data_IF_198516510343
#
_entry.id   IF_198516510343
#
_cell.length_a   1.000
_cell.length_b   1.000
_cell.length_c   1.000
_cell.angle_alpha   90.00
_cell.angle_beta   90.00
_cell.angle_gamma   90.00
#
_symmetry.space_group_name_H-M   'P 1'
#
loop_
_entity.id
_entity.type
_entity.pdbx_description
1 polymer ?
#
# COMPACT_ATOMS: atom_id res chain seq x y z
N UNK A 1 5.88 -16.37 -7.16
CA UNK A 1 7.27 -16.15 -7.95
C UNK A 1 6.33 -15.43 -9.26
N UNK A 2 7.00 -14.34 -9.67
CA UNK A 2 6.49 -13.99 -10.51
C UNK A 2 7.19 -13.20 -11.84
N UNK A 3 7.00 -12.95 -12.97
CA UNK A 3 7.91 -12.69 -13.97
C UNK A 3 8.41 -10.93 -13.97
N UNK A 4 9.71 -10.70 -14.61
CA UNK A 4 10.54 -9.80 -14.22
C UNK A 4 9.86 -8.83 -15.00
N UNK A 5 9.17 -8.91 -15.87
CA UNK A 5 8.02 -7.96 -17.12
C UNK A 5 7.03 -7.16 -15.81
N UNK A 6 6.34 -8.14 -15.11
CA UNK A 6 5.49 -7.38 -14.27
C UNK A 6 6.10 -6.12 -13.57
N UNK A 7 7.10 -6.59 -12.72
CA UNK A 7 7.70 -5.66 -11.86
C UNK A 7 8.23 -4.27 -12.78
N UNK A 8 8.67 -4.64 -13.68
CA UNK A 8 8.97 -3.40 -14.61
C UNK A 8 7.68 -2.82 -14.75
N UNK A 9 6.76 -3.52 -15.17
CA UNK A 9 5.48 -2.56 -15.90
C UNK A 9 4.97 -1.63 -14.48
N UNK A 10 5.08 -2.30 -13.59
CA UNK A 10 4.57 -2.04 -12.04
C UNK A 10 6.05 -0.89 -11.48
N UNK A 11 6.84 -0.39 -12.11
CA UNK A 11 7.71 0.41 -11.70
C UNK A 11 8.29 0.04 -10.85
N UNK A 12 8.48 -1.12 -9.91
CA UNK A 12 8.39 -1.89 -8.74
C UNK A 12 10.18 -2.34 -8.83
N UNK A 13 10.16 -2.57 -10.13
CA UNK A 13 11.76 -2.57 -10.33
C UNK A 13 12.94 -2.07 -10.52
N UNK A 14 12.77 -0.75 -11.06
CA UNK A 14 13.70 0.73 -11.10
C UNK A 14 14.05 1.00 -9.30
N UNK A 15 13.47 0.46 -8.67
CA UNK A 15 13.40 1.14 -7.40
C UNK A 15 13.66 0.28 -6.13
N UNK A 16 13.26 -1.29 -6.41
CA UNK A 16 12.97 -2.14 -5.64
C UNK A 16 13.95 -3.88 -6.08
N UNK A 17 14.83 -3.66 -7.46
CA UNK A 17 15.37 -4.75 -7.58
C UNK A 17 16.51 -5.06 -6.81
N UNK A 18 17.40 -4.35 -6.18
CA UNK A 18 18.89 -4.75 -5.50
C UNK A 18 17.78 -5.07 -4.10
N UNK A 19 16.58 -5.12 -3.85
CA UNK A 19 15.98 -5.44 -2.02
C UNK A 19 15.08 -6.55 -2.68
N UNK A 20 15.32 -7.41 -3.69
CA UNK A 20 14.51 -8.44 -4.50
C UNK A 20 15.19 -9.89 -4.18
N UNK A 21 14.68 -11.15 -4.51
CA UNK A 21 14.94 -11.97 -4.74
C UNK A 21 14.99 -12.55 -6.52
N UNK A 22 15.94 -12.88 -7.03
CA UNK A 22 15.78 -12.99 -8.21
C UNK A 22 16.07 -14.35 -8.60
N UNK A 23 15.39 -15.45 -9.86
CA UNK A 23 16.15 -16.37 -9.87
C UNK A 23 15.46 -16.35 -11.67
N UNK A 24 15.98 -17.59 -12.26
CA UNK A 24 16.08 -17.66 -14.34
C UNK A 24 15.28 -18.91 -14.26
N UNK A 25 14.60 -19.21 -15.63
CA UNK A 25 13.86 -20.35 -16.07
C UNK A 25 13.37 -20.16 -17.35
N UNK A 26 13.93 -21.11 -18.52
CA UNK A 26 13.73 -21.47 -19.39
C UNK A 26 14.14 -19.87 -20.59
N UNK A 27 15.07 -19.33 -19.85
CA UNK A 27 15.39 -18.38 -20.56
C UNK A 27 14.59 -16.78 -20.14
N UNK A 28 13.86 -17.15 -18.77
CA UNK A 28 13.24 -16.20 -18.48
C UNK A 28 13.73 -15.46 -17.26
N UNK A 29 13.44 -14.25 -16.59
CA UNK A 29 13.70 -13.94 -15.16
C UNK A 29 12.44 -13.43 -14.69
N UNK A 30 12.50 -14.01 -13.23
CA UNK A 30 11.66 -14.04 -12.52
C UNK A 30 12.32 -13.09 -11.23
N UNK A 31 10.96 -12.90 -10.18
CA UNK A 31 11.50 -12.00 -8.69
C UNK A 31 10.32 -13.05 -7.68
N UNK A 32 11.16 -13.43 -6.52
CA UNK A 32 9.84 -13.96 -5.38
C UNK A 32 9.03 -12.34 -5.08
N UNK A 33 8.16 -12.38 -4.80
CA UNK A 33 7.71 -11.63 -4.63
C UNK A 33 8.17 -10.55 -3.03
N UNK A 34 8.09 -9.18 -3.34
CA UNK A 34 8.81 -8.99 -2.35
C UNK A 34 7.40 -7.80 -1.28
N UNK A 35 6.41 -8.09 -2.54
CA UNK A 35 4.69 -7.17 -1.93
C UNK A 35 3.63 -7.88 -2.68
N UNK A 36 2.51 -7.93 -2.84
CA UNK A 36 1.40 -8.21 -3.27
C UNK A 36 0.79 -7.38 -4.14
N UNK A 37 0.95 -6.28 -4.25
CA UNK A 37 0.36 -5.63 -4.81
C UNK A 37 -0.16 -5.67 -6.41
N UNK A 38 1.01 -6.15 -7.06
CA UNK A 38 1.06 -6.11 -8.46
C UNK A 38 0.15 -7.68 -9.05
N UNK A 39 -0.10 -8.36 -8.04
CA UNK A 39 -0.19 -9.20 -7.89
C UNK A 39 -2.16 -9.64 -7.92
N UNK A 40 -2.85 -8.22 -7.31
CA UNK A 40 -3.97 -8.13 -6.58
C UNK A 40 -4.64 -7.39 -7.83
N UNK A 41 -3.31 -6.45 -8.48
CA UNK A 41 -4.28 -5.51 -9.82
C UNK A 41 -4.50 -7.13 -11.10
N UNK A 42 -3.68 -8.17 -10.97
CA UNK A 42 -4.05 -8.79 -12.10
C UNK A 42 -4.85 -9.60 -11.61
N UNK A 43 -5.48 -9.59 -10.34
CA UNK A 43 -6.73 -10.30 -9.87
C UNK A 43 -7.93 -9.28 -10.41
N UNK A 44 -7.86 -8.05 -10.15
CA UNK A 44 -8.71 -7.41 -10.18
C UNK A 44 -9.37 -6.98 -12.35
N UNK A 45 -8.04 -7.31 -12.63
CA UNK A 45 -7.46 -7.45 -14.17
C UNK A 45 -8.86 -8.55 -15.01
N UNK A 46 -8.82 -9.80 -14.00
CA UNK A 46 -9.80 -10.80 -14.40
C UNK A 46 -11.18 -10.68 -14.86
N UNK A 47 -11.69 -10.18 -15.58
CA UNK A 47 -12.89 -10.18 -15.96
C UNK A 47 -13.41 -8.81 -16.09
N UNK A 48 -14.64 -7.94 -16.11
CA UNK A 48 -14.78 -6.66 -16.30
C UNK A 48 -15.66 -6.51 -14.78
N UNK A 49 -15.79 -4.90 -14.44
CA UNK A 49 -15.70 -4.36 -13.33
C UNK A 49 -16.93 -3.11 -14.00
N UNK A 50 -17.94 -3.23 -12.76
CA UNK A 50 -18.73 -1.82 -12.86
C UNK A 50 -18.58 -0.98 -11.37
N UNK A 51 -18.63 0.17 -12.05
CA UNK A 51 -19.04 1.14 -10.62
C UNK A 51 -19.37 0.42 -9.64
N UNK A 52 -20.36 -0.14 -9.99
CA UNK A 52 -21.37 -1.05 -8.40
C UNK A 52 -20.88 -2.10 -7.58
N UNK A 53 -19.50 -2.19 -8.42
CA UNK A 53 -18.88 -3.92 -7.82
C UNK A 53 -17.91 -3.23 -7.05
N UNK A 54 -17.66 -2.32 -7.27
CA UNK A 54 -16.96 -0.73 -5.89
C UNK A 54 -17.45 -0.59 -4.90
N UNK A 55 -16.72 -0.43 -4.04
CA UNK A 55 -15.48 -0.58 -3.36
C UNK A 55 -15.18 -2.34 -3.75
N UNK A 56 -14.25 -2.76 -4.34
CA UNK A 56 -13.79 -4.04 -4.39
C UNK A 56 -12.63 -4.41 -3.11
N UNK A 57 -12.67 -4.99 -2.63
CA UNK A 57 -11.12 -5.42 -1.07
C UNK A 57 -10.90 -6.66 -1.35
N UNK A 58 -9.43 -6.98 -1.38
CA UNK A 58 -9.20 -8.52 -1.18
C UNK A 58 -8.36 -7.74 -0.40
N UNK A 59 -8.13 -9.53 0.51
CA UNK A 59 -7.13 -9.61 1.48
C UNK A 59 -6.36 -10.25 1.23
N UNK A 60 -5.00 -10.86 1.76
CA UNK A 60 -3.64 -11.95 1.23
C UNK A 60 -3.26 -12.07 2.55
N UNK A 61 -2.62 -13.00 3.30
CA UNK A 61 -2.08 -13.49 4.35
C UNK A 61 -0.39 -13.76 3.14
N UNK A 62 -0.02 -12.87 2.50
CA UNK A 62 0.77 -13.23 1.15
C UNK A 62 1.92 -13.59 1.73
N UNK A 63 2.99 -14.53 1.84
CA UNK A 63 4.66 -14.90 1.89
C UNK A 63 5.48 -13.92 0.81
N UNK A 64 5.58 -12.97 1.71
CA UNK A 64 6.74 -11.89 0.96
C UNK A 64 8.23 -12.49 0.63
N UNK A 65 9.02 -11.90 0.41
CA UNK A 65 10.06 -11.79 0.38
C UNK A 65 11.33 -10.47 0.50
N UNK A 66 12.33 -10.04 1.09
CA UNK A 66 12.76 -8.67 1.01
C UNK A 66 14.56 -9.44 1.34
N UNK A 67 15.40 -8.88 -0.07
CA UNK A 67 16.74 -9.20 0.36
C UNK A 67 17.48 -8.20 1.04
N UNK A 68 17.25 -7.97 2.53
CA UNK A 68 17.48 -7.20 3.34
C UNK A 68 19.12 -7.42 3.69
N UNK A 69 19.73 -7.08 3.89
CA UNK A 69 21.52 -6.70 4.22
C UNK A 69 21.38 -7.82 5.88
N UNK A 70 22.20 -8.80 5.99
CA UNK A 70 22.62 -9.58 6.24
C UNK A 70 23.09 -9.08 7.96
N UNK A 71 23.47 -8.35 8.01
CA UNK A 71 24.07 -7.47 9.46
C UNK A 71 22.52 -6.35 9.97
N UNK A 72 21.85 -6.31 9.42
CA UNK A 72 20.25 -5.66 9.32
C UNK A 72 19.24 -6.57 10.44
N UNK A 73 19.31 -7.48 10.32
CA UNK A 73 18.35 -8.58 10.92
C UNK A 73 18.07 -9.03 12.26
N UNK A 74 16.65 -8.73 12.91
CA UNK A 74 17.00 -8.69 13.76
C UNK A 74 15.77 -9.59 14.80
N UNK A 75 16.20 -11.35 14.98
CA UNK A 75 15.03 -12.10 15.66
C UNK A 75 14.00 -12.55 15.02
N UNK A 76 12.94 -11.84 15.13
CA UNK A 76 11.67 -11.98 14.21
C UNK A 76 11.06 -10.44 13.87
N UNK A 77 11.57 -9.64 14.48
CA UNK A 77 11.23 -8.17 13.74
C UNK A 77 11.85 -7.53 12.81
N UNK A 78 12.85 -8.05 12.12
CA UNK A 78 13.68 -8.06 11.16
C UNK A 78 14.10 -9.62 10.07
N UNK A 79 13.23 -9.71 8.82
CA UNK A 79 13.57 -11.22 8.32
C UNK A 79 13.54 -10.65 6.92
N UNK A 80 13.82 -11.86 6.06
CA UNK A 80 14.07 -11.85 5.15
C UNK A 80 12.65 -12.30 4.18
N UNK A 81 12.22 -13.17 4.90
CA UNK A 81 10.77 -13.96 4.15
C UNK A 81 9.88 -13.45 5.47
N UNK A 82 8.64 -12.99 5.22
CA UNK A 82 7.33 -12.73 6.54
C UNK A 82 6.16 -12.71 5.66
N UNK A 83 5.07 -12.24 6.33
CA UNK A 83 3.42 -12.80 6.13
C UNK A 83 3.05 -11.39 6.70
N UNK A 84 2.49 -10.22 5.74
CA UNK A 84 1.97 -9.24 6.40
C UNK A 84 0.00 -9.86 6.02
N UNK A 85 -0.46 -9.08 6.83
CA UNK A 85 -2.14 -9.35 6.67
C UNK A 85 -2.73 -8.00 5.62
N UNK A 86 -1.82 -8.22 4.37
CA UNK A 86 -1.78 -7.09 3.19
C UNK A 86 -3.08 -7.28 3.11
N UNK A 87 -3.71 -6.22 2.08
CA UNK A 87 -5.50 -5.83 1.75
C UNK A 87 -4.85 -4.97 0.62
N UNK A 88 -5.61 -4.98 -0.34
CA UNK A 88 -6.04 -3.94 -1.60
C UNK A 88 -7.40 -3.79 -1.37
N UNK A 89 -7.62 -2.04 -1.24
CA UNK A 89 -9.24 -2.00 -1.82
C UNK A 89 -8.91 -1.57 -3.12
N UNK A 90 -10.06 -1.62 -4.23
CA UNK A 90 -10.09 -0.71 -5.32
C UNK A 90 -11.46 -0.34 -5.50
N UNK A 91 -11.57 0.85 -5.74
CA UNK A 91 -12.45 2.07 -5.05
C UNK A 91 -12.66 2.65 -6.32
N UNK A 92 -13.63 3.79 -6.47
CA UNK A 92 -13.89 5.21 -6.77
C UNK A 92 -13.28 5.97 -6.09
N UNK A 93 -13.09 7.39 -7.00
CA UNK A 93 -12.05 8.37 -6.02
C UNK A 93 -12.99 8.98 -5.07
N UNK A 94 -14.40 8.93 -5.39
CA UNK A 94 -15.59 9.11 -4.26
C UNK A 94 -15.82 8.26 -3.18
N UNK A 95 -15.41 7.22 -2.91
CA UNK A 95 -14.98 6.14 -2.05
C UNK A 95 -14.11 6.46 -1.14
N UNK A 96 -12.95 7.22 -1.10
CA UNK A 96 -11.90 6.95 -0.59
C UNK A 96 -12.12 7.41 0.67
N UNK A 97 -13.01 8.28 1.07
CA UNK A 97 -12.84 9.03 2.35
C UNK A 97 -13.52 8.12 3.82
N UNK A 98 -14.43 7.08 2.48
CA UNK A 98 -15.26 6.29 3.10
C UNK A 98 -14.67 4.86 3.67
N UNK A 99 -13.67 4.39 2.31
CA UNK A 99 -13.14 3.32 2.78
C UNK A 99 -11.61 3.45 3.64
N UNK A 100 -10.67 4.86 3.56
CA UNK A 100 -9.72 5.11 4.16
C UNK A 100 -10.69 5.11 6.11
N UNK A 101 -11.77 5.92 5.98
CA UNK A 101 -12.12 6.07 7.55
C UNK A 101 -12.48 4.64 7.94
N UNK A 102 -13.21 3.41 7.16
CA UNK A 102 -13.31 2.34 7.91
C UNK A 102 -11.98 1.40 8.14
N UNK A 103 -11.06 1.64 7.00
CA UNK A 103 -9.77 0.54 7.26
C UNK A 103 -8.78 1.89 8.78
N UNK A 104 -9.01 2.67 8.95
CA UNK A 104 -8.54 3.56 10.24
C UNK A 104 -9.60 2.87 11.57
N UNK A 105 -10.98 2.57 11.34
CA UNK A 105 -11.52 1.92 12.67
C UNK A 105 -11.25 0.85 12.79
N UNK A 106 -10.60 0.01 11.70
CA UNK A 106 -10.59 -1.69 11.93
C UNK A 106 -9.13 -1.56 12.39
N UNK A 107 -8.18 -0.79 12.44
CA UNK A 107 -7.10 -0.40 13.15
C UNK A 107 -7.24 -0.31 14.37
N UNK A 108 -7.41 0.63 15.07
CA UNK A 108 -7.91 1.42 16.37
C UNK A 108 -8.63 0.27 17.04
N UNK A 109 -9.85 -0.65 16.28
CA UNK A 109 -10.36 -1.66 16.95
C UNK A 109 -9.36 -2.69 16.95
N UNK A 110 -8.71 -3.38 16.30
CA UNK A 110 -7.53 -4.11 16.56
C UNK A 110 -6.30 -3.95 17.33
N UNK A 111 -5.57 -2.88 17.80
CA UNK A 111 -5.04 -2.19 18.70
C UNK A 111 -5.30 -2.14 19.88
N UNK A 112 -6.67 -1.60 20.36
CA UNK A 112 -7.33 -1.85 21.69
C UNK A 112 -7.61 -2.94 22.13
N UNK A 113 -7.90 -3.81 21.01
CA UNK A 113 -8.15 -5.76 21.49
C UNK A 113 -6.80 -6.34 22.52
N UNK A 114 -5.83 -6.01 21.79
CA UNK A 114 -4.38 -5.95 22.18
C UNK A 114 -3.69 -5.07 23.29
N UNK A 115 -4.86 -4.53 23.61
CA UNK A 115 -4.12 -3.67 24.44
C UNK A 115 -3.43 -2.41 24.67
N UNK A 116 -3.17 -2.31 22.90
CA UNK A 116 -2.23 -1.07 22.67
C UNK A 116 -3.17 0.61 22.88
N UNK A 117 -3.24 1.19 23.78
CA UNK A 117 -4.19 2.24 23.67
C UNK A 117 -3.49 3.90 23.33
N UNK A 118 -2.14 3.59 23.28
CA UNK A 118 -1.26 4.66 22.92
C UNK A 118 -0.63 4.61 21.45
N UNK A 119 -1.52 5.31 20.84
CA UNK A 119 -1.11 5.20 19.07
C UNK A 119 -0.77 6.68 18.44
N UNK A 120 0.53 6.82 18.21
CA UNK A 120 0.80 8.27 17.55
C UNK A 120 0.94 7.91 15.63
N UNK A 121 0.06 8.46 15.11
CA UNK A 121 -0.75 8.92 13.50
C UNK A 121 0.15 9.75 13.20
N UNK A 122 0.63 9.64 12.00
CA UNK A 122 1.64 10.17 10.93
C UNK A 122 1.23 10.12 9.79
N UNK A 123 0.98 11.05 9.15
CA UNK A 123 0.86 11.18 7.38
C UNK A 123 2.39 11.30 6.98
N UNK A 124 2.68 10.45 6.35
CA UNK A 124 3.82 10.88 5.28
C UNK A 124 3.77 11.37 3.89
N UNK A 125 4.31 12.19 3.72
CA UNK A 125 3.65 12.77 2.37
C UNK A 125 4.78 12.66 1.21
N UNK A 126 4.69 13.29 -0.12
CA UNK A 126 5.52 12.97 -0.97
C UNK A 126 7.44 12.39 -1.12
N UNK A 127 7.97 11.88 -1.36
CA UNK A 127 9.13 11.90 -1.46
C UNK A 127 9.89 12.48 -2.84
N UNK A 128 11.09 13.05 -2.69
CA UNK A 128 11.60 13.42 -4.24
C UNK A 128 12.13 12.76 -4.91
N UNK A 129 11.76 11.17 -4.89
CA UNK A 129 11.64 10.11 -5.97
C UNK A 129 10.30 9.77 -5.60
N UNK A 130 9.60 10.19 -6.55
CA UNK A 130 8.40 9.44 -6.68
C UNK A 130 8.31 9.72 -8.33
N UNK A 131 6.50 8.29 -8.31
CA UNK A 131 5.96 8.51 -9.49
C UNK A 131 4.48 9.22 -9.41
N UNK A 132 4.18 9.71 -10.78
CA UNK A 132 2.52 10.60 -10.48
C UNK A 132 2.55 11.82 -10.76
N UNK A 133 1.95 12.59 -10.84
CA UNK A 133 2.06 14.32 -11.03
C UNK A 133 1.70 14.79 -9.92
N UNK A 134 2.25 15.93 -9.81
CA UNK A 134 1.98 17.07 -9.02
C UNK A 134 0.65 16.94 -8.45
N UNK A 135 -0.03 17.23 -9.02
CA UNK A 135 -1.52 16.98 -8.80
C UNK A 135 -2.33 15.84 -8.44
N UNK A 136 -1.81 15.00 -8.74
CA UNK A 136 -2.12 13.44 -8.10
C UNK A 136 -1.67 13.15 -6.86
N UNK A 137 -0.52 13.78 -6.42
CA UNK A 137 0.00 13.84 -4.98
C UNK A 137 -0.58 15.09 -4.40
N UNK A 138 -0.98 15.89 -4.99
CA UNK A 138 -1.63 16.98 -4.07
C UNK A 138 -3.03 16.69 -3.06
N UNK A 139 -3.97 16.02 -4.51
CA UNK A 139 -5.01 15.41 -4.33
C UNK A 139 -5.01 14.06 -3.10
N UNK A 140 -4.12 13.10 -3.07
CA UNK A 140 -3.93 11.79 -2.47
C UNK A 140 -3.70 12.73 -1.26
N UNK A 141 -2.55 13.49 -0.82
CA UNK A 141 -2.49 14.05 0.19
C UNK A 141 -3.26 14.55 1.30
N UNK A 142 -4.15 15.44 0.38
CA UNK A 142 -5.63 16.22 0.81
C UNK A 142 -6.69 14.77 1.08
N UNK A 143 -6.63 13.95 0.59
CA UNK A 143 -7.34 12.94 0.66
C UNK A 143 -7.14 12.32 2.09
N UNK A 144 -6.30 11.84 2.05
CA UNK A 144 -5.84 11.05 3.74
C UNK A 144 -5.74 12.35 4.64
N UNK A 145 -5.52 13.41 4.42
CA UNK A 145 -5.28 14.71 5.78
C UNK A 145 -7.08 15.15 5.85
N UNK A 146 -7.84 14.65 4.94
CA UNK A 146 -9.37 15.22 5.34
C UNK A 146 -9.58 14.29 5.95
N UNK A 147 -9.33 12.88 5.88
CA UNK A 147 -9.92 11.72 6.49
C UNK A 147 -9.42 11.95 7.78
N UNK A 148 -8.18 12.11 8.55
CA UNK A 148 -7.82 12.28 9.78
C UNK A 148 -8.42 13.56 10.36
N UNK A 149 -8.24 14.87 9.71
CA UNK A 149 -9.41 16.07 10.22
C UNK A 149 -10.62 15.56 10.56
N UNK A 150 -11.55 14.75 9.68
CA UNK A 150 -12.85 14.49 10.21
C UNK A 150 -13.28 13.47 10.92
N UNK A 151 -12.11 12.91 11.14
CA UNK A 151 -11.61 11.68 12.46
C UNK A 151 -11.49 12.72 13.82
N UNK A 152 -10.92 13.75 13.65
CA UNK A 152 -10.57 14.37 14.87
C UNK A 152 -9.21 13.72 15.57
N UNK A 153 -8.48 12.80 14.31
CA UNK A 153 -7.70 11.97 14.99
C UNK A 153 -6.33 13.06 14.72
N UNK A 154 -5.67 13.51 16.33
CA UNK A 154 -4.39 13.76 16.21
C UNK A 154 -2.89 12.97 15.38
N UNK A 155 -2.84 13.98 14.34
CA UNK A 155 -0.99 13.11 13.34
C UNK A 155 -0.18 14.50 13.17
N UNK A 156 1.13 13.54 13.05
CA UNK A 156 2.10 14.16 12.92
C UNK A 156 2.63 14.51 11.39
N UNK A 157 3.21 15.42 10.70
CA UNK A 157 3.76 15.45 9.10
C UNK A 157 5.05 15.09 9.36
N UNK A 158 5.12 13.82 8.02
CA UNK A 158 6.08 13.34 7.91
C UNK A 158 6.98 13.62 6.55
N UNK A 159 7.49 15.30 6.40
CA UNK A 159 7.41 15.18 4.83
C UNK A 159 8.76 14.24 4.22
N UNK A 160 8.24 14.02 3.39
CA UNK A 160 9.61 13.03 2.30
C UNK A 160 9.34 11.56 2.40
N UNK A 161 8.49 10.92 3.46
CA UNK A 161 8.88 9.58 4.07
C UNK A 161 7.44 8.49 3.48
N UNK A 162 6.51 9.38 2.84
CA UNK A 162 5.69 8.89 1.48
C UNK A 162 6.70 7.52 0.57
N UNK A 163 5.60 6.63 0.36
CA UNK A 163 6.45 5.82 -0.65
C UNK A 163 6.71 6.53 -1.91
N UNK A 164 7.43 6.03 -3.04
CA UNK A 164 7.26 6.56 -4.30
C UNK A 164 6.09 6.27 -5.21
N UNK A 165 4.91 5.47 -4.84
CA UNK A 165 3.73 6.04 -5.61
C UNK A 165 2.49 6.03 -4.59
N UNK A 166 3.42 6.72 -3.25
CA UNK A 166 1.43 7.96 -2.68
C UNK A 166 2.11 8.00 -1.21
N UNK A 167 0.97 8.96 -0.67
CA UNK A 167 1.37 9.22 0.61
C UNK A 167 1.04 8.29 1.69
N UNK A 168 1.16 8.00 2.56
CA UNK A 168 0.10 6.95 4.17
C UNK A 168 0.21 7.89 5.03
N UNK A 169 -1.16 6.84 6.00
CA UNK A 169 -0.97 6.97 6.95
C UNK A 169 -0.94 5.78 7.99
N UNK A 170 0.75 6.13 9.09
CA UNK A 170 1.72 5.43 9.51
C UNK A 170 0.47 5.43 11.23
N UNK A 171 0.34 3.86 11.64
CA UNK A 171 0.64 3.69 13.37
C UNK A 171 1.27 3.49 14.15
N UNK A 172 1.86 4.45 14.58
CA UNK A 172 3.33 3.59 15.67
C UNK A 172 2.46 3.28 16.97
N UNK A 173 2.70 2.30 17.82
CA UNK A 173 2.74 1.79 18.64
C UNK A 173 4.22 2.01 19.38
N UNK A 174 4.06 1.89 20.64
CA UNK A 174 4.70 1.48 22.02
C UNK A 174 4.63 0.71 22.46
N UNK A 175 5.52 -0.03 23.05
CA UNK A 175 6.03 -1.30 23.61
C UNK A 175 6.28 -1.03 25.31
N UNK A 176 6.09 -1.96 26.34
CA UNK A 176 6.58 -1.91 27.16
C UNK A 176 7.87 -0.93 27.98
N UNK A 177 8.61 -1.02 27.04
CA UNK A 177 9.71 0.04 27.39
C UNK A 177 9.96 1.24 26.47
N UNK A 178 8.48 1.76 26.22
CA UNK A 178 8.35 2.76 25.35
C UNK A 178 9.35 2.83 24.30
N UNK A 179 9.47 1.70 23.63
CA UNK A 179 10.55 2.27 22.42
C UNK A 179 9.20 1.95 21.12
N UNK A 180 8.96 3.20 20.22
CA UNK A 180 8.43 3.17 18.69
C UNK A 180 8.05 2.09 17.82
N UNK A 181 7.33 1.42 17.38
CA UNK A 181 7.10 0.43 16.13
C UNK A 181 6.41 1.13 15.24
N UNK A 182 6.35 1.29 14.21
CA UNK A 182 5.52 1.46 13.00
C UNK A 182 4.88 0.35 13.08
N UNK A 183 3.56 -0.18 12.92
CA UNK A 183 2.88 -1.09 12.70
C UNK A 183 1.72 -1.07 11.56
N UNK A 184 0.60 -0.29 11.56
CA UNK A 184 -0.33 -0.44 10.69
C UNK A 184 -0.06 0.72 9.54
N UNK A 185 -0.47 0.58 8.02
CA UNK A 185 -0.51 1.68 7.22
C UNK A 185 -1.52 1.78 6.71
N UNK A 186 -2.26 3.02 6.19
CA UNK A 186 -3.00 2.76 5.44
C UNK A 186 -2.30 3.62 4.28
N UNK A 187 -2.03 3.37 2.94
CA UNK A 187 -1.41 3.52 1.97
C UNK A 187 -3.01 4.47 0.65
N UNK A 188 -2.31 5.14 -0.12
CA UNK A 188 -3.08 5.75 -0.94
C UNK A 188 -2.57 5.64 -2.20
N UNK A 189 -2.83 4.99 -3.30
CA UNK A 189 -2.32 4.45 -4.70
C UNK A 189 -2.93 4.74 -6.17
N UNK A 190 -2.60 6.20 -6.66
CA UNK A 190 -3.94 5.97 -7.58
C UNK A 190 -2.61 5.81 -9.03
N UNK A 191 -1.37 5.32 -8.83
CA UNK A 191 -0.60 4.94 -10.10
C UNK A 191 -0.73 3.55 -10.29
N UNK A 192 -0.40 2.86 -9.27
CA UNK A 192 -0.10 1.53 -9.77
C UNK A 192 -1.15 0.71 -10.84
N UNK A 193 -2.58 1.41 -10.94
CA UNK A 193 -4.02 0.52 -11.39
C UNK A 193 -3.92 0.96 -12.76
N UNK A 194 -3.51 2.16 -13.06
CA UNK A 194 -3.16 2.78 -14.29
C UNK A 194 -2.14 2.11 -15.07
N UNK A 195 -0.72 2.26 -14.32
CA UNK A 195 0.53 1.33 -14.47
C UNK A 195 0.10 0.00 -15.35
N UNK A 196 -0.68 -1.16 -14.33
CA UNK A 196 -1.08 -2.07 -15.09
C UNK A 196 -2.58 -2.80 -15.05
N UNK A 197 -3.21 -1.24 -15.80
CA UNK A 197 -4.48 -1.47 -17.08
C UNK A 197 -5.68 -1.66 -16.21
N UNK A 198 -5.77 -1.20 -14.62
CA UNK A 198 -6.92 -1.72 -14.17
C UNK A 198 -7.86 -0.61 -14.61
N UNK A 199 -9.13 -1.14 -14.91
CA UNK A 199 -9.79 -0.81 -15.64
C UNK A 199 -11.64 -0.96 -14.71
N UNK A 200 -12.60 -0.14 -14.70
CA UNK A 200 -14.00 -0.36 -14.48
C UNK A 200 -14.70 0.19 -15.41
N UNK A 201 -15.95 -0.05 -15.68
CA UNK A 201 -16.96 0.93 -16.33
C UNK A 201 -17.75 1.68 -15.25
N UNK A 202 -17.52 3.03 -15.60
CA UNK A 202 -18.51 4.67 -15.08
C UNK A 202 -19.96 4.52 -15.61
N UNK A 203 -20.82 5.08 -14.93
CA UNK A 203 -22.00 5.35 -14.73
C UNK A 203 -22.52 5.67 -16.09
N UNK A 204 -21.66 6.54 -16.96
CA UNK A 204 -21.49 7.07 -17.94
C UNK A 204 -21.31 6.10 -18.89
N UNK A 205 -21.00 4.69 -19.05
CA UNK A 205 -20.71 3.59 -19.53
C UNK A 205 -18.91 4.01 -20.26
N UNK A 206 -18.32 5.03 -19.48
CA UNK A 206 -16.71 5.02 -19.73
C UNK A 206 -15.87 4.21 -18.91
N UNK A 207 -14.58 4.01 -19.65
CA UNK A 207 -13.21 3.46 -19.01
C UNK A 207 -12.95 4.35 -17.82
N UNK A 208 -12.97 3.84 -16.26
CA UNK A 208 -12.21 4.37 -15.42
C UNK A 208 -11.44 3.86 -15.45
N UNK A 209 -10.13 4.64 -14.09
CA UNK A 209 -8.78 3.68 -13.66
C UNK A 209 -9.58 3.76 -11.93
N UNK A 210 -9.58 2.36 -11.01
CA UNK A 210 -9.47 2.99 -9.76
C UNK A 210 -8.35 3.06 -8.85
N UNK A 211 -8.83 3.91 -8.01
CA UNK A 211 -8.03 4.05 -7.17
C UNK A 211 -7.37 2.64 -6.38
#
# INVERSE_FOLDING_TARGET
>A
MMDRVLWERSGHWDKYADAMFTTSSENREYAIKPMNCPGHVQIFNQGLKSYRDLPLRMAEFGSCHRNEPSGALHGIMRVRGFTQDDAHIFCTESQIQDEVTSCIKMVYDTYNTFGFDNIVVKLSTRPEKRVGSDEIWDRSEEALKQSLEAMEIPYEIQEGEGAFYGPKIEFTLYDCLDRAWQCGTVQLDFNLPGRLGATYVDENNERQVPV
#
